data_IF_389046455663
#
_entry.id   IF_389046455663
#
_cell.length_a   1.000
_cell.length_b   1.000
_cell.length_c   1.000
_cell.angle_alpha   90.00
_cell.angle_beta   90.00
_cell.angle_gamma   90.00
#
_symmetry.space_group_name_H-M   'P 1'
#
loop_
_entity.id
_entity.type
_entity.pdbx_description
1 polymer ?
#
# COMPACT_ATOMS: atom_id res chain seq x y z
N UNK A 1 -46.25 27.63 -40.31
CA UNK A 1 -45.88 27.10 -41.58
C UNK A 1 -46.15 25.87 -42.38
N UNK A 2 -45.92 25.19 -44.20
CA UNK A 2 -46.32 24.32 -44.39
C UNK A 2 -45.72 23.32 -43.51
N UNK A 3 -47.06 22.51 -43.06
CA UNK A 3 -47.21 21.31 -44.00
C UNK A 3 -46.27 19.79 -44.21
N UNK A 4 -46.59 18.90 -43.97
CA UNK A 4 -47.77 18.04 -43.44
C UNK A 4 -47.41 16.33 -43.74
N UNK A 5 -47.98 15.76 -42.73
CA UNK A 5 -48.56 13.90 -43.48
C UNK A 5 -47.35 13.22 -44.02
N UNK A 6 -47.28 11.96 -44.66
CA UNK A 6 -48.59 11.41 -44.60
C UNK A 6 -48.45 9.80 -44.02
N UNK A 7 -49.40 8.87 -43.70
CA UNK A 7 -49.76 7.24 -43.95
C UNK A 7 -48.44 6.05 -43.89
N UNK A 8 -48.44 4.90 -43.09
CA UNK A 8 -49.23 4.04 -43.03
C UNK A 8 -50.97 3.92 -43.38
N UNK A 9 -50.65 2.70 -44.02
CA UNK A 9 -51.50 1.56 -44.43
C UNK A 9 -51.14 -0.07 -44.23
N UNK A 10 -51.84 -0.77 -43.59
CA UNK A 10 -52.97 -1.78 -43.89
C UNK A 10 -51.63 -2.97 -44.47
N UNK A 11 -52.51 -4.41 -44.44
CA UNK A 11 -53.93 -4.91 -44.33
C UNK A 11 -53.90 -5.76 -43.54
N UNK A 12 -55.38 -6.75 -42.79
CA UNK A 12 -55.70 -7.55 -42.66
C UNK A 12 -56.51 -8.59 -43.21
N UNK A 13 -56.39 -9.98 -43.64
CA UNK A 13 -57.43 -10.23 -44.26
C UNK A 13 -56.36 -12.27 -43.73
N UNK A 14 -57.47 -13.07 -43.02
CA UNK A 14 -58.62 -13.41 -42.75
C UNK A 14 -58.89 -14.82 -44.10
N UNK A 15 -59.81 -15.65 -43.51
CA UNK A 15 -60.48 -16.53 -43.81
C UNK A 15 -59.50 -17.74 -44.68
N UNK A 16 -60.03 -19.29 -44.69
CA UNK A 16 -61.37 -20.36 -43.72
C UNK A 16 -61.01 -21.71 -44.51
N UNK A 17 -61.57 -22.43 -43.27
CA UNK A 17 -62.47 -24.06 -43.70
C UNK A 17 -61.42 -24.93 -44.45
N UNK A 18 -61.83 -26.11 -44.14
CA UNK A 18 -63.07 -26.75 -43.23
C UNK A 18 -61.89 -27.37 -41.85
N UNK A 19 -61.93 -28.88 -41.40
CA UNK A 19 -62.60 -30.16 -41.02
C UNK A 19 -62.58 -30.87 -40.40
N UNK A 20 -63.22 -31.53 -39.07
CA UNK A 20 -64.43 -32.10 -39.29
C UNK A 20 -64.35 -33.54 -40.22
N UNK A 21 -64.90 -34.38 -39.75
CA UNK A 21 -65.55 -34.93 -38.13
C UNK A 21 -65.08 -36.18 -38.04
N UNK A 22 -65.02 -36.93 -36.80
CA UNK A 22 -66.65 -36.83 -36.33
C UNK A 22 -66.01 -37.76 -34.52
N UNK A 23 -66.71 -37.42 -33.49
CA UNK A 23 -68.22 -37.74 -33.08
C UNK A 23 -68.03 -39.29 -32.43
N UNK A 24 -68.73 -40.14 -30.94
CA UNK A 24 -69.80 -39.16 -30.93
C UNK A 24 -69.87 -39.75 -29.16
N UNK A 25 -70.99 -38.89 -29.06
CA UNK A 25 -71.08 -39.00 -27.39
C UNK A 25 -72.54 -39.96 -26.94
N UNK A 26 -73.18 -40.15 -25.51
CA UNK A 26 -71.53 -40.07 -24.30
C UNK A 26 -72.87 -41.26 -23.24
N UNK A 27 -72.65 -41.07 -21.77
CA UNK A 27 -73.63 -41.18 -20.77
C UNK A 27 -73.28 -42.39 -20.30
N UNK A 28 -73.09 -42.77 -18.86
CA UNK A 28 -74.16 -43.89 -17.99
C UNK A 28 -73.76 -43.79 -16.84
N UNK A 29 -74.87 -43.06 -16.31
CA UNK A 29 -75.31 -43.29 -14.67
C UNK A 29 -75.48 -44.74 -14.52
N UNK A 30 -75.23 -45.43 -13.02
CA UNK A 30 -75.57 -46.61 -12.34
C UNK A 30 -75.75 -45.98 -10.53
N UNK A 31 -76.80 -46.04 -10.26
CA UNK A 31 -77.31 -46.80 -8.91
C UNK A 31 -76.89 -48.31 -8.44
N UNK A 32 -76.80 -48.78 -7.70
CA UNK A 32 -76.69 -50.53 -7.32
C UNK A 32 -78.01 -51.33 -7.70
N UNK A 33 -77.85 -52.27 -7.87
CA UNK A 33 -78.03 -53.32 -6.90
C UNK A 33 -77.53 -55.06 -6.79
N UNK A 34 -77.78 -55.24 -5.72
CA UNK A 34 -77.28 -57.04 -5.05
C UNK A 34 -78.04 -57.70 -5.95
N UNK A 35 -77.92 -59.09 -5.56
CA UNK A 35 -76.87 -59.91 -5.61
C UNK A 35 -76.45 -61.32 -5.79
N UNK A 36 -75.84 -61.98 -5.71
CA UNK A 36 -75.40 -63.29 -5.28
C UNK A 36 -74.83 -64.78 -6.07
N UNK A 37 -73.94 -65.18 -5.59
CA UNK A 37 -73.62 -66.66 -5.26
C UNK A 37 -72.39 -67.59 -6.54
N UNK A 38 -71.38 -67.41 -5.34
CA UNK A 38 -70.83 -69.11 -5.52
C UNK A 38 -69.90 -69.19 -7.42
N UNK A 39 -68.68 -69.20 -7.05
CA UNK A 39 -68.03 -70.70 -6.59
C UNK A 39 -66.18 -70.19 -7.10
N UNK A 40 -65.77 -70.62 -5.28
CA UNK A 40 -64.66 -71.29 -5.53
C UNK A 40 -63.49 -71.32 -6.18
N UNK A 41 -62.01 -70.55 -5.67
CA UNK A 41 -61.12 -70.82 -5.77
C UNK A 41 -60.10 -71.03 -7.32
N UNK A 42 -58.98 -70.98 -7.39
CA UNK A 42 -57.42 -70.95 -6.60
C UNK A 42 -56.51 -69.56 -6.18
N UNK A 43 -55.66 -69.93 -5.80
CA UNK A 43 -54.82 -68.97 -4.77
C UNK A 43 -54.13 -68.49 -5.47
N UNK A 44 -53.42 -67.39 -5.68
CA UNK A 44 -52.45 -66.52 -6.02
C UNK A 44 -52.01 -65.36 -5.18
N UNK A 45 -50.61 -65.54 -4.63
CA UNK A 45 -49.90 -63.96 -3.78
C UNK A 45 -49.59 -63.35 -4.53
N UNK A 46 -50.70 -61.76 -4.05
CA UNK A 46 -50.33 -60.84 -4.73
C UNK A 46 -49.24 -59.93 -3.33
N UNK A 47 -48.42 -59.33 -4.29
CA UNK A 47 -46.94 -58.59 -3.29
C UNK A 47 -47.86 -57.69 -2.50
N UNK A 48 -47.05 -57.75 -0.97
CA UNK A 48 -47.34 -56.57 -0.26
C UNK A 48 -47.02 -55.38 -0.60
N UNK A 49 -47.30 -54.27 -0.97
CA UNK A 49 -46.84 -53.18 -1.52
C UNK A 49 -46.84 -52.43 0.54
N UNK A 50 -45.72 -52.18 0.90
CA UNK A 50 -45.92 -51.64 1.97
C UNK A 50 -45.71 -50.35 1.60
N UNK A 51 -46.10 -49.37 2.66
CA UNK A 51 -46.61 -48.09 2.39
C UNK A 51 -45.15 -47.41 2.35
N UNK A 52 -44.84 -46.44 1.36
CA UNK A 52 -43.41 -45.83 1.57
C UNK A 52 -43.60 -44.42 2.73
N UNK A 53 -42.28 -44.64 3.44
CA UNK A 53 -42.37 -43.63 4.62
C UNK A 53 -42.11 -42.28 3.75
N UNK A 54 -42.02 -41.11 4.53
CA UNK A 54 -41.61 -39.75 3.80
C UNK A 54 -40.17 -39.83 4.06
N UNK A 55 -39.44 -39.50 2.87
CA UNK A 55 -38.17 -39.59 2.96
C UNK A 55 -37.27 -37.74 3.26
N UNK A 56 -36.95 -37.79 4.54
CA UNK A 56 -36.77 -36.36 5.26
C UNK A 56 -35.40 -35.48 4.39
N UNK A 57 -36.16 -34.48 4.12
CA UNK A 57 -35.14 -33.32 3.31
C UNK A 57 -33.92 -32.97 3.68
N UNK A 58 -32.64 -33.89 4.49
CA UNK A 58 -32.27 -33.25 5.32
C UNK A 58 -30.44 -32.91 4.53
N UNK A 59 -30.67 -33.43 3.88
CA UNK A 59 -29.33 -33.05 3.14
C UNK A 59 -28.87 -31.72 2.26
N UNK A 60 -29.71 -31.28 1.89
CA UNK A 60 -29.49 -29.89 0.96
C UNK A 60 -29.00 -28.82 1.78
N UNK A 61 -29.01 -28.71 3.11
CA UNK A 61 -29.00 -27.69 3.84
C UNK A 61 -27.65 -27.83 3.83
N UNK A 62 -26.91 -29.23 4.37
CA UNK A 62 -25.78 -29.58 4.89
C UNK A 62 -24.75 -28.70 3.91
N UNK A 63 -25.20 -29.16 2.77
CA UNK A 63 -24.94 -28.71 1.29
C UNK A 63 -24.35 -27.28 0.62
N UNK A 64 -25.66 -26.74 1.05
CA UNK A 64 -25.28 -24.74 1.07
C UNK A 64 -24.75 -24.36 1.91
N UNK A 65 -24.83 -25.05 3.60
CA UNK A 65 -24.22 -24.49 4.56
C UNK A 65 -22.65 -24.42 3.89
N UNK A 66 -22.56 -25.84 3.33
CA UNK A 66 -20.70 -26.01 3.16
C UNK A 66 -20.26 -25.08 2.09
N UNK A 67 -21.04 -24.88 0.55
CA UNK A 67 -20.91 -24.01 -0.14
C UNK A 67 -20.65 -22.65 0.09
N UNK A 68 -21.47 -22.16 1.16
CA UNK A 68 -21.62 -20.83 1.76
C UNK A 68 -20.10 -20.00 2.34
N UNK A 69 -19.93 -21.38 3.15
CA UNK A 69 -18.31 -21.39 4.62
C UNK A 69 -17.40 -21.44 3.13
N UNK A 70 -17.24 -22.41 2.23
CA UNK A 70 -16.32 -22.30 0.89
C UNK A 70 -16.16 -20.79 0.90
N UNK A 71 -17.28 -20.14 0.48
CA UNK A 71 -17.42 -18.98 -0.75
C UNK A 71 -16.66 -17.49 0.36
N UNK A 72 -17.39 -17.88 1.88
CA UNK A 72 -16.78 -16.63 2.44
C UNK A 72 -15.59 -17.40 3.07
N UNK A 73 -14.46 -18.48 3.43
CA UNK A 73 -13.26 -18.86 3.18
C UNK A 73 -12.14 -18.16 2.04
N UNK A 74 -13.43 -18.40 0.93
CA UNK A 74 -12.23 -17.79 -0.59
C UNK A 74 -12.46 -16.32 -0.51
N UNK A 75 -13.43 -15.87 0.02
CA UNK A 75 -13.30 -14.39 -0.10
C UNK A 75 -12.57 -13.33 0.83
N UNK A 76 -12.56 -14.22 2.25
CA UNK A 76 -11.94 -14.25 3.05
C UNK A 76 -10.10 -14.31 3.03
N UNK A 77 -9.62 -15.36 2.08
CA UNK A 77 -8.47 -15.69 1.20
C UNK A 77 -8.32 -14.62 0.55
N UNK A 78 -9.35 -14.38 -0.70
CA UNK A 78 -8.90 -13.59 -1.19
C UNK A 78 -8.97 -11.46 -0.77
N UNK A 79 -9.42 -11.27 0.22
CA UNK A 79 -9.17 -10.39 0.88
C UNK A 79 -7.89 -9.81 1.67
N UNK A 80 -7.04 -10.91 2.57
CA UNK A 80 -6.08 -11.08 2.99
C UNK A 80 -5.20 -11.13 1.49
N UNK A 81 -5.30 -11.55 0.28
CA UNK A 81 -4.24 -11.66 -0.59
C UNK A 81 -3.96 -10.23 -1.20
N UNK A 82 -5.22 -10.09 -1.66
CA UNK A 82 -5.57 -8.73 -2.42
C UNK A 82 -4.70 -7.68 -1.05
N UNK A 83 -5.66 -7.25 -0.15
CA UNK A 83 -5.08 -6.33 0.94
C UNK A 83 -3.92 -6.43 1.44
N UNK A 84 -2.87 -7.69 1.05
CA UNK A 84 -1.38 -7.80 1.68
C UNK A 84 -0.85 -7.33 0.29
N UNK A 85 -1.32 -7.61 -0.76
CA UNK A 85 -1.06 -6.53 -2.11
C UNK A 85 -0.70 -5.17 -2.11
N UNK A 86 -2.40 -4.84 -1.72
CA UNK A 86 -2.56 -3.49 -1.55
C UNK A 86 -1.28 -2.71 -0.43
N UNK A 87 -1.39 -3.25 0.47
CA UNK A 87 -0.85 -2.57 1.81
C UNK A 87 0.66 -2.75 1.45
N UNK A 88 1.55 -3.67 0.44
CA UNK A 88 2.66 -3.79 0.03
C UNK A 88 2.77 -2.81 -1.01
N UNK A 89 2.01 -2.33 -1.80
CA UNK A 89 2.22 -1.62 -2.93
C UNK A 89 2.15 0.05 -2.64
N UNK A 90 1.70 0.17 -1.22
CA UNK A 90 2.26 1.76 -0.55
C UNK A 90 3.52 2.41 -0.52
N UNK A 91 4.85 1.01 -0.08
CA UNK A 91 5.90 1.07 0.43
C UNK A 91 6.96 0.27 -0.16
N UNK A 92 7.35 0.91 -1.50
CA UNK A 92 8.74 1.49 -2.23
C UNK A 92 8.86 2.83 -3.12
N UNK A 93 8.64 3.36 -2.87
CA UNK A 93 9.33 4.96 -3.23
C UNK A 93 10.60 4.77 -3.09
N UNK A 94 11.24 5.12 -3.85
CA UNK A 94 13.16 5.63 -3.87
C UNK A 94 13.39 6.41 -2.60
N UNK A 95 13.41 6.58 -1.50
CA UNK A 95 13.49 7.30 -0.49
C UNK A 95 14.86 7.70 -0.96
N UNK A 96 14.90 9.20 -1.59
CA UNK A 96 16.54 9.85 -0.92
C UNK A 96 16.49 10.20 -0.18
N UNK A 97 18.20 10.32 0.58
CA UNK A 97 18.24 11.06 2.03
C UNK A 97 19.66 11.76 1.72
N UNK A 98 19.99 12.56 2.82
CA UNK A 98 20.84 13.40 2.81
C UNK A 98 21.95 13.40 3.87
N UNK A 99 22.99 13.74 3.70
CA UNK A 99 24.41 13.69 4.58
C UNK A 99 25.26 14.83 4.42
N UNK A 100 25.47 15.72 6.12
CA UNK A 100 26.20 16.19 5.82
C UNK A 100 27.85 16.44 6.65
N UNK A 101 29.35 16.47 6.11
CA UNK A 101 30.11 16.93 6.47
C UNK A 101 30.92 18.01 7.07
N UNK A 102 31.58 18.76 7.84
CA UNK A 102 31.97 19.86 8.02
C UNK A 102 33.59 19.46 8.03
N UNK A 103 34.32 19.60 7.42
CA UNK A 103 35.90 19.54 7.75
C UNK A 103 36.69 21.00 8.09
N UNK A 104 36.97 20.90 9.43
CA UNK A 104 37.94 21.49 10.17
C UNK A 104 39.32 21.57 9.58
N UNK A 105 39.42 22.36 8.94
CA UNK A 105 40.87 22.67 8.03
C UNK A 105 41.29 24.10 8.95
N UNK A 106 42.65 24.02 9.45
CA UNK A 106 44.00 24.95 9.46
C UNK A 106 43.23 26.19 8.60
N UNK A 107 43.43 26.04 7.44
CA UNK A 107 43.56 27.55 6.24
C UNK A 107 41.88 27.90 6.37
N UNK A 108 40.94 26.98 6.95
CA UNK A 108 39.74 26.94 6.27
C UNK A 108 38.33 25.93 6.83
N UNK A 109 37.76 26.59 6.61
CA UNK A 109 36.37 25.18 7.07
C UNK A 109 35.67 25.09 6.20
N UNK A 110 35.37 23.36 5.23
CA UNK A 110 34.71 23.08 4.39
C UNK A 110 33.45 22.75 4.84
N UNK A 111 32.21 22.44 4.22
CA UNK A 111 30.98 21.42 4.16
C UNK A 111 30.89 20.94 2.72
N UNK A 112 30.25 19.80 3.03
CA UNK A 112 30.17 18.56 1.72
C UNK A 112 29.11 18.06 2.04
N UNK A 113 28.01 18.38 1.43
CA UNK A 113 26.94 17.43 1.41
C UNK A 113 26.81 16.53 0.07
N UNK A 114 25.93 15.64 0.83
CA UNK A 114 26.27 14.13 -0.12
C UNK A 114 24.94 13.77 -0.28
N UNK A 115 23.94 13.53 -1.31
CA UNK A 115 22.67 13.06 -1.44
C UNK A 115 22.81 11.25 -1.73
N UNK A 116 22.47 10.01 -1.46
CA UNK A 116 22.21 9.31 -1.27
C UNK A 116 21.06 8.43 -1.68
N UNK A 117 20.47 7.23 -1.64
CA UNK A 117 19.55 6.54 -2.07
C UNK A 117 19.25 5.09 -1.19
N UNK A 118 18.43 5.01 -0.59
CA UNK A 118 17.98 3.74 0.41
C UNK A 118 16.95 3.06 -0.86
N UNK A 119 17.27 2.07 -1.24
CA UNK A 119 15.88 0.97 -1.59
C UNK A 119 16.11 -0.16 -1.15
N UNK A 120 16.70 -0.02 0.47
CA UNK A 120 16.62 -1.05 1.62
C UNK A 120 17.74 -2.05 1.23
N UNK A 121 19.19 -1.27 0.91
CA UNK A 121 20.28 -2.16 1.39
C UNK A 121 20.82 -0.74 2.14
N UNK A 122 22.56 -1.26 1.80
CA UNK A 122 23.41 -0.09 2.58
C UNK A 122 23.31 0.97 1.58
N UNK A 123 23.22 2.48 2.36
CA UNK A 123 22.99 3.55 1.34
C UNK A 123 24.26 3.11 -0.23
N UNK A 124 24.14 3.70 -0.67
CA UNK A 124 24.72 3.58 -2.31
C UNK A 124 24.77 5.23 -2.54
N UNK A 125 25.84 5.77 -2.22
CA UNK A 125 26.29 6.75 -2.35
C UNK A 125 26.14 7.22 -4.30
N UNK A 126 24.82 7.48 -4.44
CA UNK A 126 24.30 7.50 -5.87
C UNK A 126 25.79 8.28 -6.51
N UNK A 127 25.77 7.59 -7.53
CA UNK A 127 26.97 8.03 -8.96
C UNK A 127 27.32 9.47 -9.05
N UNK A 128 28.26 9.58 -8.30
CA UNK A 128 28.75 11.20 -7.81
C UNK A 128 29.00 12.33 -9.42
N UNK A 129 27.87 12.78 -9.72
CA UNK A 129 27.77 14.06 -10.86
C UNK A 129 28.65 15.07 -9.87
N UNK A 130 29.29 15.84 -11.31
CA UNK A 130 29.51 17.17 -10.80
C UNK A 130 28.79 18.00 -10.01
N UNK A 131 27.44 17.55 -10.39
CA UNK A 131 26.23 18.64 -10.26
C UNK A 131 25.99 18.15 -8.65
N UNK A 132 25.58 16.58 -8.50
CA UNK A 132 25.35 16.89 -6.79
C UNK A 132 26.03 16.82 -5.89
N UNK A 133 27.19 16.94 -6.03
CA UNK A 133 28.40 17.53 -4.63
C UNK A 133 28.20 19.21 -4.44
N UNK A 134 27.52 19.14 -3.42
CA UNK A 134 27.26 20.73 -3.13
C UNK A 134 28.99 20.86 -1.91
N UNK A 135 29.31 21.52 -2.16
CA UNK A 135 30.29 22.45 -1.38
C UNK A 135 30.51 23.72 -1.53
N UNK A 136 31.14 24.03 -0.04
CA UNK A 136 31.37 25.55 0.24
C UNK A 136 32.49 25.46 0.91
N UNK A 137 33.16 26.93 1.22
CA UNK A 137 34.59 27.05 2.43
C UNK A 137 34.34 28.02 3.14
N UNK A 138 34.82 28.36 3.91
CA UNK A 138 34.51 29.76 4.59
C UNK A 138 36.41 29.90 5.33
N UNK A 139 36.70 31.03 5.42
CA UNK A 139 38.03 31.31 5.99
C UNK A 139 37.76 32.38 6.70
N UNK A 140 38.75 32.35 8.20
CA UNK A 140 40.04 31.71 8.42
C UNK A 140 39.41 30.12 8.76
N UNK A 141 40.51 29.02 9.50
CA UNK A 141 39.61 27.86 9.38
C UNK A 141 39.84 27.90 11.20
N UNK A 142 38.80 26.62 11.63
CA UNK A 142 38.76 26.20 13.02
C UNK A 142 39.56 26.99 14.13
N UNK A 143 40.96 26.84 13.77
CA UNK A 143 41.95 26.65 15.02
C UNK A 143 42.38 28.23 14.46
N UNK A 144 42.31 29.11 13.65
CA UNK A 144 42.40 30.73 13.92
C UNK A 144 41.72 31.20 15.03
N UNK A 145 40.13 30.46 15.95
CA UNK A 145 39.24 31.15 16.60
C UNK A 145 39.68 30.53 18.21
N UNK A 146 40.76 30.21 18.25
CA UNK A 146 41.35 29.97 19.94
C UNK A 146 41.02 31.15 20.93
N UNK A 147 41.10 32.43 20.64
CA UNK A 147 41.06 33.31 21.51
C UNK A 147 39.51 33.76 21.28
N UNK A 148 38.63 33.27 19.97
CA UNK A 148 37.49 33.92 20.16
C UNK A 148 36.28 32.04 19.52
N UNK A 149 36.32 31.59 20.89
CA UNK A 149 35.56 30.17 20.57
C UNK A 149 34.38 31.07 20.13
N UNK A 150 33.32 31.48 20.37
CA UNK A 150 32.46 31.99 19.64
C UNK A 150 32.19 31.99 18.54
N UNK A 151 33.49 32.75 17.92
CA UNK A 151 34.22 33.10 16.46
C UNK A 151 33.44 31.64 15.73
N UNK A 152 33.93 30.63 16.16
CA UNK A 152 33.98 29.31 15.42
C UNK A 152 32.66 28.82 15.20
N UNK A 153 31.82 28.79 16.55
CA UNK A 153 30.05 28.60 15.72
C UNK A 153 29.44 29.68 15.02
N UNK A 154 30.09 30.89 15.04
CA UNK A 154 29.22 31.78 13.86
C UNK A 154 30.20 31.94 12.48
N UNK A 155 31.42 31.12 12.52
CA UNK A 155 31.92 30.85 11.06
C UNK A 155 31.38 29.54 10.46
N UNK A 156 30.99 28.60 11.21
CA UNK A 156 29.78 27.43 10.24
C UNK A 156 28.56 27.64 10.60
N UNK A 157 27.69 28.86 10.93
CA UNK A 157 26.41 29.34 10.63
C UNK A 157 26.59 29.71 9.06
N UNK A 158 27.21 29.98 8.22
CA UNK A 158 27.26 30.56 6.34
C UNK A 158 27.17 28.43 6.28
N UNK A 159 28.37 27.85 6.49
CA UNK A 159 27.92 26.76 5.81
C UNK A 159 26.71 26.12 5.95
N UNK A 160 25.79 26.56 7.04
CA UNK A 160 24.54 25.39 7.66
C UNK A 160 23.37 26.31 6.75
N UNK A 161 23.19 27.44 6.84
CA UNK A 161 22.78 28.41 5.58
C UNK A 161 22.82 27.51 4.28
N UNK A 162 23.72 27.60 3.46
CA UNK A 162 24.27 27.04 2.45
C UNK A 162 24.02 25.79 2.52
N UNK A 163 23.87 24.76 3.24
CA UNK A 163 23.40 22.97 3.10
C UNK A 163 21.45 23.39 3.09
N UNK A 164 21.16 24.06 4.25
CA UNK A 164 19.51 24.38 4.15
C UNK A 164 18.67 24.98 3.61
N UNK A 165 19.71 26.16 1.82
CA UNK A 165 19.42 25.93 0.50
C UNK A 165 18.98 24.51 -0.50
N UNK A 166 19.83 23.79 0.10
CA UNK A 166 20.10 22.84 -1.10
C UNK A 166 18.97 21.60 -0.53
N UNK A 167 19.24 21.18 0.75
CA UNK A 167 18.40 19.95 1.52
C UNK A 167 16.91 20.70 1.79
N UNK A 168 15.69 19.45 1.04
CA UNK A 168 14.44 20.17 1.60
C UNK A 168 14.01 19.73 3.23
N UNK A 169 13.25 20.98 3.64
CA UNK A 169 13.22 21.10 4.69
C UNK A 169 12.55 20.30 5.46
N UNK A 170 11.57 19.13 4.84
CA UNK A 170 11.39 18.08 5.39
C UNK A 170 12.29 16.72 5.94
N UNK A 171 13.31 17.25 5.44
CA UNK A 171 14.42 16.06 5.22
C UNK A 171 15.78 16.81 6.35
N UNK A 172 15.48 17.65 6.60
CA UNK A 172 16.06 18.69 7.78
C UNK A 172 16.39 17.37 9.31
N UNK A 173 15.17 17.20 9.50
CA UNK A 173 15.80 16.22 11.11
C UNK A 173 15.91 15.00 10.94
N UNK A 174 16.52 14.20 9.86
CA UNK A 174 16.85 13.08 9.47
C UNK A 174 18.26 13.12 8.78
N UNK A 175 18.82 14.24 8.28
CA UNK A 175 20.04 14.66 7.83
C UNK A 175 21.19 14.77 9.02
N UNK A 176 21.86 13.79 9.06
CA UNK A 176 22.61 13.62 9.80
C UNK A 176 23.88 14.79 9.24
N UNK A 177 24.46 16.02 10.33
CA UNK A 177 25.31 16.81 10.43
C UNK A 177 26.69 16.08 11.13
N UNK A 178 28.00 16.05 10.49
CA UNK A 178 28.76 16.02 11.86
C UNK A 178 30.23 16.94 11.11
N UNK A 179 30.94 17.03 12.39
CA UNK A 179 31.86 18.03 12.21
C UNK A 179 33.08 17.03 12.49
N UNK A 180 34.30 17.02 11.64
CA UNK A 180 35.77 16.24 11.62
C UNK A 180 36.68 17.52 11.27
N UNK A 181 36.95 18.15 12.67
CA UNK A 181 38.65 19.10 12.56
C UNK A 181 39.59 18.31 12.42
N UNK A 182 41.03 18.56 11.75
CA UNK A 182 41.80 18.11 11.12
C UNK A 182 43.33 18.60 11.71
N UNK A 183 44.14 18.28 11.47
CA UNK A 183 45.45 19.32 10.94
C UNK A 183 45.61 20.54 12.07
N UNK A 184 44.43 21.21 12.18
CA UNK A 184 44.46 22.77 13.23
C UNK A 184 44.26 22.40 14.28
N UNK A 185 42.88 22.13 14.70
CA UNK A 185 42.95 21.76 15.89
C UNK A 185 43.86 20.80 16.62
N UNK A 186 44.09 19.85 16.08
CA UNK A 186 45.51 18.54 16.38
C UNK A 186 46.46 19.55 16.94
N UNK A 187 46.85 20.67 16.97
CA UNK A 187 48.27 21.85 17.31
C UNK A 187 47.57 22.51 18.63
N UNK A 188 46.43 22.41 19.02
CA UNK A 188 46.06 23.79 20.72
C UNK A 188 45.86 22.56 21.51
N UNK A 189 46.05 23.48 22.29
CA UNK A 189 45.88 22.57 23.80
C UNK A 189 44.58 22.23 24.11
N UNK A 190 43.92 21.07 24.53
CA UNK A 190 42.97 20.25 24.84
C UNK A 190 41.88 20.87 25.11
N UNK A 191 42.12 21.88 26.10
CA UNK A 191 40.91 22.93 26.23
C UNK A 191 40.62 23.51 25.19
N UNK A 192 42.03 24.40 24.19
CA UNK A 192 41.13 25.09 23.35
C UNK A 192 40.88 24.57 21.73
N UNK A 193 41.12 23.25 22.01
CA UNK A 193 39.99 22.18 21.09
C UNK A 193 38.88 22.07 21.47
N UNK A 194 38.54 21.91 22.66
CA UNK A 194 37.50 21.02 23.30
C UNK A 194 36.53 22.98 23.30
N UNK A 195 37.25 23.72 23.73
CA UNK A 195 36.20 25.10 23.85
C UNK A 195 35.71 25.42 22.34
N UNK A 196 36.90 25.31 21.29
CA UNK A 196 36.04 25.48 20.00
C UNK A 196 34.92 24.66 19.19
N UNK A 197 34.95 23.42 19.78
CA UNK A 197 34.13 22.31 19.77
C UNK A 197 32.75 22.51 20.30
N UNK A 198 32.78 22.70 21.24
CA UNK A 198 31.49 23.15 22.39
C UNK A 198 30.72 24.10 21.39
N UNK A 199 31.18 25.46 21.00
CA UNK A 199 30.35 26.17 20.57
C UNK A 199 30.32 25.94 19.38
N UNK A 200 30.46 24.74 18.28
CA UNK A 200 30.53 24.26 17.03
C UNK A 200 28.90 23.47 17.61
N UNK A 201 28.93 23.03 18.64
CA UNK A 201 28.26 22.12 18.79
C UNK A 201 26.64 22.74 19.45
N UNK A 202 26.67 23.49 20.23
CA UNK A 202 25.55 24.48 20.12
C UNK A 202 24.96 25.08 19.05
N UNK A 203 25.99 25.69 18.28
CA UNK A 203 25.22 25.76 16.85
C UNK A 203 24.81 24.36 15.72
N UNK A 204 25.33 23.40 15.86
CA UNK A 204 25.23 22.31 15.22
C UNK A 204 23.82 21.67 15.99
N UNK A 205 23.30 22.14 17.24
CA UNK A 205 22.07 21.29 18.05
C UNK A 205 21.44 22.43 17.49
N UNK A 206 21.49 23.64 17.42
CA UNK A 206 20.07 24.12 17.11
C UNK A 206 20.61 25.06 15.38
N UNK A 207 21.00 23.86 14.57
CA UNK A 207 20.88 24.09 13.68
C UNK A 207 19.24 23.02 13.14
N UNK A 208 18.51 22.30 13.55
CA UNK A 208 18.03 21.58 13.12
C UNK A 208 17.95 20.29 12.30
N UNK A 209 19.21 20.59 11.72
CA UNK A 209 19.81 19.09 11.33
C UNK A 209 20.03 17.89 12.82
N UNK A 210 20.03 16.59 12.06
CA UNK A 210 20.07 15.40 12.75
C UNK A 210 21.68 15.50 13.53
N UNK A 211 22.00 15.75 14.64
CA UNK A 211 23.60 16.19 15.53
C UNK A 211 23.53 15.44 16.78
N UNK A 212 24.73 15.34 17.22
CA UNK A 212 25.11 14.67 18.39
C UNK A 212 26.58 14.88 19.24
N UNK A 213 26.47 15.50 19.71
CA UNK A 213 27.76 15.95 20.22
C UNK A 213 29.09 15.20 20.04
N UNK A 214 29.39 13.39 19.96
CA UNK A 214 29.98 12.97 19.51
C UNK A 214 30.58 13.18 18.21
N UNK A 215 29.62 13.78 17.68
CA UNK A 215 29.92 13.81 15.90
C UNK A 215 30.30 15.32 15.41
N UNK A 216 30.99 15.64 16.78
CA UNK A 216 31.58 17.33 16.55
C UNK A 216 32.81 16.46 17.75
N UNK A 217 33.99 16.29 16.41
CA UNK A 217 35.19 15.86 17.47
C UNK A 217 36.18 16.32 16.22
N UNK A 218 37.77 16.19 16.66
CA UNK A 218 39.36 15.89 15.69
C UNK A 218 38.94 14.94 15.19
N UNK A 219 39.90 14.51 14.38
CA UNK A 219 40.12 13.49 13.65
C UNK A 219 41.76 13.02 14.53
N UNK A 220 42.04 12.42 15.26
CA UNK A 220 43.55 11.94 15.58
C UNK A 220 44.14 11.04 14.71
#
# INVERSE_FOLDING_TARGET
>A
MRRSVWRAHQTITCTAITEMESFKFPSRSNPMNFPARFQVLPRVPLANTKPSSPQTTKSSVGIIVSVVLLLVGLFCVLALVVGSQFNVGFRKGKMKGYGIVIDGGSTGTRIHLFEYRNDGRVPVLESISKENFATMRTHPGLSAFEEDPDGAGRSILGLLKFAKERIPKDQWAETEVRLMATAGLRRLELESQERILDECRKVLTLSGFKFKNEWASVIT
#
